data_IF_044951973977
#
_entry.id   IF_044951973977
#
_cell.length_a   1.000
_cell.length_b   1.000
_cell.length_c   1.000
_cell.angle_alpha   90.00
_cell.angle_beta   90.00
_cell.angle_gamma   90.00
#
_symmetry.space_group_name_H-M   'P 1'
#
loop_
_entity.id
_entity.type
_entity.pdbx_description
1 polymer ?
#
# COMPACT_ATOMS: atom_id res chain seq x y z
N UNK A 1 -27.07 28.88 -6.77
CA UNK A 1 -25.88 28.82 -6.34
C UNK A 1 -25.20 28.83 -5.09
N UNK A 2 -24.65 27.63 -5.09
CA UNK A 2 -23.65 27.46 -3.84
C UNK A 2 -21.98 27.12 -4.63
N UNK A 3 -21.58 27.80 -4.14
CA UNK A 3 -20.20 27.43 -4.87
C UNK A 3 -19.56 25.90 -4.47
N UNK A 4 -19.35 24.81 -5.15
CA UNK A 4 -18.27 23.99 -4.81
C UNK A 4 -17.00 24.42 -5.20
N UNK A 5 -16.08 24.76 -4.26
CA UNK A 5 -15.06 24.73 -5.17
C UNK A 5 -13.93 23.16 -5.35
N UNK A 6 -14.05 23.31 -6.73
CA UNK A 6 -13.21 22.49 -7.09
C UNK A 6 -11.96 23.03 -6.76
N UNK A 7 -11.47 22.92 -5.88
CA UNK A 7 -9.62 22.97 -5.52
C UNK A 7 -9.20 22.14 -6.27
N UNK A 8 -9.15 22.95 -7.67
CA UNK A 8 -7.74 22.02 -8.34
C UNK A 8 -5.94 22.10 -7.81
N UNK A 9 -5.82 20.88 -7.22
CA UNK A 9 -5.09 19.96 -6.33
C UNK A 9 -4.14 20.15 -7.49
N UNK A 10 -3.53 20.98 -7.65
CA UNK A 10 -2.37 20.46 -9.00
C UNK A 10 -2.16 18.94 -8.37
N UNK A 11 -1.85 18.12 -9.06
CA UNK A 11 -1.80 16.51 -8.88
C UNK A 11 -0.48 16.42 -8.31
N UNK A 12 -0.19 16.33 -6.69
CA UNK A 12 0.92 16.31 -5.93
C UNK A 12 2.02 15.81 -6.57
N UNK A 13 3.10 16.23 -7.43
CA UNK A 13 4.27 15.53 -7.76
C UNK A 13 5.28 15.29 -7.06
N UNK A 14 5.68 13.78 -7.49
CA UNK A 14 6.70 12.95 -6.79
C UNK A 14 7.94 14.04 -6.75
N UNK A 15 8.72 14.82 -5.64
CA UNK A 15 9.98 14.83 -5.27
C UNK A 15 10.63 15.13 -4.90
N UNK A 16 11.21 13.78 -4.90
CA UNK A 16 12.52 13.85 -3.95
C UNK A 16 13.43 14.63 -3.40
N UNK A 17 13.65 14.59 -2.22
CA UNK A 17 14.92 15.18 -1.77
C UNK A 17 15.81 14.52 -1.19
N UNK A 18 16.90 13.80 -2.16
CA UNK A 18 17.82 12.86 -1.33
C UNK A 18 18.69 14.00 -0.88
N UNK A 19 19.44 14.24 0.50
CA UNK A 19 20.31 14.87 0.88
C UNK A 19 21.97 14.52 0.76
N UNK A 20 21.97 13.42 -0.13
CA UNK A 20 23.61 12.50 -0.75
C UNK A 20 23.28 12.60 -1.88
N UNK A 21 22.56 13.40 -2.86
CA UNK A 21 22.88 13.00 -4.42
C UNK A 21 23.10 14.20 -5.48
N UNK A 22 24.59 14.52 -5.39
CA UNK A 22 25.40 15.26 -5.82
C UNK A 22 25.02 15.50 -7.15
N UNK A 23 24.26 14.66 -7.99
CA UNK A 23 24.00 14.19 -9.20
C UNK A 23 22.57 14.46 -9.98
N UNK A 24 21.70 13.89 -9.05
CA UNK A 24 20.10 14.13 -9.01
C UNK A 24 19.87 12.63 -10.12
N UNK A 25 20.69 11.83 -10.47
CA UNK A 25 20.73 10.54 -11.39
C UNK A 25 19.63 9.89 -10.31
N UNK A 26 19.79 9.54 -8.86
CA UNK A 26 19.08 8.74 -8.33
C UNK A 26 17.80 9.27 -8.42
N UNK A 27 17.69 10.50 -8.07
CA UNK A 27 16.54 10.90 -7.86
C UNK A 27 15.38 11.01 -8.96
N UNK A 28 15.71 11.61 -10.38
CA UNK A 28 15.48 11.32 -11.54
C UNK A 28 14.70 9.79 -11.52
N UNK A 29 15.36 8.94 -11.34
CA UNK A 29 15.11 7.30 -11.15
C UNK A 29 14.00 6.86 -10.38
N UNK A 30 14.34 7.42 -8.99
CA UNK A 30 13.17 6.89 -7.98
C UNK A 30 11.79 7.89 -8.49
N UNK A 31 12.21 8.98 -8.87
CA UNK A 31 10.71 9.64 -9.06
C UNK A 31 9.96 9.38 -10.36
N UNK A 32 10.61 8.55 -11.48
CA UNK A 32 10.30 8.12 -12.54
C UNK A 32 9.06 6.82 -12.32
N UNK A 33 10.40 5.79 -11.07
CA UNK A 33 9.76 4.47 -10.72
C UNK A 33 8.49 4.90 -10.04
N UNK A 34 8.38 5.44 -9.23
CA UNK A 34 7.39 5.73 -8.26
C UNK A 34 5.98 6.19 -8.84
N UNK A 35 6.32 6.92 -9.81
CA UNK A 35 5.14 7.78 -10.74
C UNK A 35 4.56 6.54 -11.43
N UNK A 36 5.77 5.57 -11.97
CA UNK A 36 4.86 4.37 -12.98
C UNK A 36 4.37 3.20 -11.68
N UNK A 37 4.68 3.18 -10.63
CA UNK A 37 4.60 2.09 -9.99
C UNK A 37 3.00 2.44 -8.97
N UNK A 38 3.21 3.53 -8.78
CA UNK A 38 1.60 4.67 -8.39
C UNK A 38 0.39 4.54 -9.56
N UNK A 39 0.61 4.27 -10.99
CA UNK A 39 -0.08 4.33 -11.43
C UNK A 39 -0.17 3.10 -12.31
N UNK A 40 0.08 2.47 -12.02
CA UNK A 40 -0.08 0.69 -11.90
C UNK A 40 -1.16 0.06 -11.44
N UNK A 41 -2.08 -0.44 -12.48
CA UNK A 41 -3.60 -0.85 -11.94
C UNK A 41 -3.15 -2.36 -11.27
N UNK A 42 -2.11 -3.11 -11.49
CA UNK A 42 -1.85 -3.95 -10.70
C UNK A 42 -1.10 -3.84 -9.22
N UNK A 43 -0.93 -2.89 -8.62
CA UNK A 43 -0.42 -2.56 -7.73
C UNK A 43 -1.19 -2.65 -7.10
N UNK A 44 -1.13 -3.93 -6.07
CA UNK A 44 -1.75 -3.87 -4.54
C UNK A 44 -1.08 -4.12 -3.35
N UNK A 45 -1.75 -3.44 -2.30
CA UNK A 45 -1.27 -2.76 -1.16
C UNK A 45 -2.28 -3.06 -0.57
N UNK A 46 -1.95 -3.97 0.80
CA UNK A 46 -2.43 -3.66 2.22
C UNK A 46 -2.00 -2.56 3.39
N UNK A 47 -2.90 -1.54 3.51
CA UNK A 47 -2.81 -0.47 4.01
C UNK A 47 -3.73 -0.99 5.67
N UNK A 48 -2.26 -1.02 6.40
CA UNK A 48 -2.63 -0.66 7.87
C UNK A 48 -2.88 0.54 8.83
N UNK A 49 -3.89 0.67 9.10
CA UNK A 49 -4.69 2.21 9.76
C UNK A 49 -3.99 2.03 11.01
N UNK A 50 -3.56 3.54 11.47
CA UNK A 50 -3.00 4.20 12.47
C UNK A 50 -3.81 3.57 13.61
N UNK A 51 -5.05 3.69 13.54
CA UNK A 51 -6.15 3.85 15.05
C UNK A 51 -6.59 2.13 15.06
N UNK A 52 -6.02 1.22 14.43
CA UNK A 52 -6.69 -0.15 14.96
C UNK A 52 -7.72 -0.33 13.85
N UNK A 53 -7.99 0.01 13.03
CA UNK A 53 -9.54 0.17 12.25
C UNK A 53 -9.15 -1.02 11.17
N UNK A 54 -9.85 -1.76 10.51
CA UNK A 54 -10.39 -3.12 9.66
C UNK A 54 -8.58 -2.79 8.62
N UNK A 55 -8.04 -3.37 8.35
CA UNK A 55 -6.85 -3.49 7.23
C UNK A 55 -7.68 -3.50 6.24
N UNK A 56 -7.20 -2.68 4.83
CA UNK A 56 -7.95 -2.14 3.35
C UNK A 56 -6.93 -2.83 2.80
N UNK A 57 -7.41 -3.74 1.36
CA UNK A 57 -6.37 -4.21 0.36
C UNK A 57 -6.81 -2.85 -0.80
N UNK A 58 -5.96 -1.73 -1.05
CA UNK A 58 -6.03 -0.36 -2.00
C UNK A 58 -4.99 -0.79 -3.09
N UNK A 59 -5.84 -0.27 -4.90
CA UNK A 59 -4.63 0.40 -5.94
C UNK A 59 -4.23 1.84 -5.43
N UNK A 60 -3.11 1.56 -5.41
CA UNK A 60 -2.56 3.44 -5.57
C UNK A 60 -3.34 3.82 -7.13
N UNK A 61 -3.43 3.32 -8.24
CA UNK A 61 -3.86 4.01 -9.06
C UNK A 61 -5.19 4.20 -9.03
N UNK A 62 -6.10 3.83 -8.65
CA UNK A 62 -7.92 4.14 -8.55
C UNK A 62 -8.25 4.90 -7.33
N UNK A 63 -7.16 4.53 -6.56
CA UNK A 63 -7.57 5.59 -4.70
C UNK A 63 -6.50 6.35 -4.42
N UNK A 64 -7.28 7.56 -5.17
CA UNK A 64 -6.32 8.66 -5.26
C UNK A 64 -6.20 9.33 -3.19
N UNK A 65 -6.94 8.87 -2.54
CA UNK A 65 -6.59 9.49 -1.15
C UNK A 65 -5.40 8.63 -0.87
N UNK A 66 -5.10 7.57 -0.79
CA UNK A 66 -3.88 6.36 -0.40
C UNK A 66 -2.75 7.07 -1.48
N UNK A 67 -3.23 6.70 -2.53
CA UNK A 67 -1.85 7.92 -3.61
C UNK A 67 -1.46 9.17 -2.87
N UNK A 68 -1.82 10.57 -3.13
CA UNK A 68 -1.74 11.65 -2.33
C UNK A 68 -0.54 11.51 -0.86
N UNK A 69 -1.24 10.21 -0.33
CA UNK A 69 -0.40 10.21 1.01
C UNK A 69 0.62 9.82 1.29
N UNK A 70 0.85 8.52 -0.37
CA UNK A 70 2.36 8.01 -0.57
C UNK A 70 3.31 9.48 -0.89
N UNK A 71 2.56 9.93 -2.23
CA UNK A 71 3.66 10.93 -2.66
C UNK A 71 4.10 11.54 -1.66
N UNK A 72 3.03 12.74 -0.50
CA UNK A 72 3.34 13.21 0.79
C UNK A 72 4.35 12.89 1.61
N UNK A 73 4.21 11.29 1.94
CA UNK A 73 5.37 10.54 2.66
C UNK A 73 6.62 10.52 1.61
N UNK A 74 6.54 10.23 0.53
CA UNK A 74 7.61 10.57 0.01
C UNK A 74 8.57 11.71 -0.66
N UNK A 75 7.59 12.42 -0.80
CA UNK A 75 8.07 14.30 -1.09
C UNK A 75 8.92 14.66 0.64
N UNK A 76 8.19 13.74 1.14
CA UNK A 76 8.97 14.55 3.05
C UNK A 76 10.28 13.49 3.61
N UNK A 77 10.54 12.53 2.87
CA UNK A 77 11.72 11.11 2.95
C UNK A 77 12.98 12.29 2.81
N UNK A 78 13.63 12.33 3.53
CA UNK A 78 15.18 12.62 3.38
C UNK A 78 15.99 11.96 2.80
N UNK A 79 15.73 10.33 2.95
CA UNK A 79 16.10 9.74 2.13
C UNK A 79 15.61 8.79 1.08
N UNK A 80 16.01 7.41 0.47
CA UNK A 80 15.27 7.16 -0.25
C UNK A 80 13.76 6.31 0.27
N UNK A 81 12.62 6.60 0.09
CA UNK A 81 11.40 6.30 0.35
C UNK A 81 11.48 4.93 0.52
N UNK A 82 11.43 4.16 1.99
CA UNK A 82 11.69 2.70 2.38
C UNK A 82 10.53 2.48 2.91
N UNK A 83 9.52 2.51 1.94
CA UNK A 83 7.96 2.81 2.83
C UNK A 83 7.27 1.43 2.21
N UNK A 84 7.59 0.70 1.70
CA UNK A 84 7.32 -0.60 0.58
C UNK A 84 7.94 -2.03 1.38
N UNK A 85 7.18 -2.45 2.58
CA UNK A 85 7.31 -3.46 2.79
C UNK A 85 6.34 -4.93 1.91
N UNK A 86 7.32 -6.03 1.56
CA UNK A 86 7.31 -7.06 0.45
C UNK A 86 5.89 -8.35 1.00
N UNK A 87 4.82 -7.99 1.17
CA UNK A 87 4.38 -9.66 1.14
C UNK A 87 4.17 -10.19 0.18
N UNK A 88 5.81 -11.07 -0.14
CA UNK A 88 5.86 -11.89 -1.20
C UNK A 88 5.59 -13.13 -0.90
N UNK A 89 5.13 -14.61 -1.06
CA UNK A 89 4.74 -15.59 -0.82
C UNK A 89 3.99 -16.19 0.45
N UNK A 90 3.08 -14.83 0.82
CA UNK A 90 2.31 -15.11 2.05
C UNK A 90 0.54 -15.06 1.43
N UNK A 91 0.58 -14.01 0.58
CA UNK A 91 -1.15 -14.00 0.31
C UNK A 91 -0.82 -14.63 -1.81
N UNK A 92 -1.55 -16.00 -1.62
CA UNK A 92 -1.95 -16.34 -2.81
C UNK A 92 -3.38 -17.51 -3.07
N UNK A 93 -3.79 -17.88 -4.06
CA UNK A 93 -4.38 -18.29 -4.60
C UNK A 93 -4.07 -19.64 -5.25
N UNK A 94 -3.55 -20.28 -4.22
CA UNK A 94 -3.53 -21.84 -4.80
C UNK A 94 -5.02 -23.01 -4.75
N UNK A 95 -5.39 -22.88 -6.17
CA UNK A 95 -6.76 -23.58 -6.05
C UNK A 95 -6.59 -25.25 -5.31
N UNK A 96 -5.30 -25.60 -4.98
CA UNK A 96 -5.43 -26.99 -4.50
C UNK A 96 -4.86 -27.03 -2.79
N UNK A 97 -4.86 -26.06 -2.21
CA UNK A 97 -4.35 -25.38 -0.64
C UNK A 97 -5.47 -26.21 0.64
N UNK A 98 -4.94 -27.03 0.75
CA UNK A 98 -6.07 -27.41 2.08
C UNK A 98 -6.38 -26.33 3.23
N UNK A 99 -5.75 -25.18 3.40
CA UNK A 99 -5.48 -24.20 4.24
C UNK A 99 -5.72 -22.68 3.89
N UNK A 100 -7.10 -23.09 3.78
CA UNK A 100 -8.01 -21.82 3.42
C UNK A 100 -8.02 -20.72 4.91
N UNK A 101 -7.82 -19.91 4.84
CA UNK A 101 -8.10 -18.78 6.00
C UNK A 101 -9.21 -17.97 5.97
N UNK A 102 -10.81 -19.00 6.50
CA UNK A 102 -11.49 -18.32 6.13
C UNK A 102 -12.16 -16.96 6.76
N UNK A 103 -11.83 -16.95 7.87
CA UNK A 103 -11.40 -15.45 9.07
C UNK A 103 -10.87 -14.55 8.06
N UNK A 104 -10.28 -14.32 7.44
CA UNK A 104 -9.17 -13.41 6.94
C UNK A 104 -10.03 -11.81 6.69
N UNK A 105 -11.62 -11.96 6.35
CA UNK A 105 -12.53 -11.09 5.92
C UNK A 105 -12.93 -10.77 7.86
N UNK A 106 -12.49 -11.02 8.77
CA UNK A 106 -12.93 -10.87 9.74
C UNK A 106 -11.77 -9.29 10.17
N UNK A 107 -10.84 -9.76 9.32
CA UNK A 107 -9.13 -8.43 9.51
C UNK A 107 -9.53 -7.56 8.36
N UNK A 108 -9.61 -7.87 7.32
CA UNK A 108 -8.98 -7.49 5.99
C UNK A 108 -10.34 -7.39 4.98
N UNK A 109 -10.52 -6.08 4.60
CA UNK A 109 -11.32 -5.63 3.60
C UNK A 109 -10.77 -5.88 2.57
N UNK A 110 -11.35 -6.11 1.09
CA UNK A 110 -10.98 -5.97 -0.13
C UNK A 110 -11.17 -4.09 -0.99
N UNK A 111 -10.66 -4.04 -1.57
CA UNK A 111 -10.71 -2.40 -2.54
C UNK A 111 -11.82 -2.13 -2.37
N UNK A 112 -13.44 -2.94 -2.33
CA UNK A 112 -14.48 -2.03 -2.30
C UNK A 112 -15.18 -2.35 -1.01
N UNK A 113 -14.00 -2.40 -0.19
CA UNK A 113 -14.37 -2.50 1.48
C UNK A 113 -15.26 -3.34 1.64
N UNK A 114 -15.77 -4.46 1.25
CA UNK A 114 -16.26 -6.02 1.71
C UNK A 114 -15.02 -6.69 2.47
N UNK A 115 -15.84 -7.77 3.16
CA UNK A 115 -14.60 -8.61 3.84
C UNK A 115 -13.91 -9.48 2.72
N UNK A 116 -12.75 -9.47 2.57
CA UNK A 116 -11.99 -10.20 1.73
C UNK A 116 -12.31 -11.52 2.23
N UNK A 117 -12.17 -12.08 0.59
CA UNK A 117 -12.06 -13.44 0.48
C UNK A 117 -11.05 -14.74 1.26
N UNK A 118 -11.65 -15.80 1.55
CA UNK A 118 -10.56 -16.41 2.03
C UNK A 118 -9.52 -16.64 1.05
N UNK A 119 -8.14 -16.41 1.78
CA UNK A 119 -7.20 -16.50 1.37
C UNK A 119 -6.28 -18.00 1.22
N UNK A 120 -5.55 -18.77 0.53
CA UNK A 120 -4.23 -19.83 1.32
C UNK A 120 -3.57 -19.72 2.46
N UNK A 121 -3.59 -19.73 3.57
CA UNK A 121 -2.30 -19.52 4.20
C UNK A 121 -2.42 -20.34 5.35
N UNK A 122 -1.18 -21.14 5.77
CA UNK A 122 -1.12 -22.08 6.78
C UNK A 122 -1.35 -21.02 7.85
N UNK A 123 -2.24 -21.92 8.96
CA UNK A 123 -2.87 -21.77 10.34
C UNK A 123 -1.78 -20.83 11.11
N UNK A 124 -0.53 -21.52 10.94
CA UNK A 124 0.35 -21.23 12.27
C UNK A 124 1.05 -20.17 11.88
N UNK A 125 1.05 -19.62 10.20
CA UNK A 125 1.69 -18.34 9.97
C UNK A 125 0.90 -17.33 10.26
N UNK A 126 -0.73 -17.68 10.21
CA UNK A 126 -1.86 -15.98 10.37
C UNK A 126 -1.85 -15.32 11.61
N UNK A 127 -1.32 -15.81 12.97
CA UNK A 127 -1.22 -14.81 13.65
C UNK A 127 0.34 -13.95 14.23
N UNK A 128 1.28 -14.72 13.59
CA UNK A 128 2.55 -13.87 13.62
C UNK A 128 2.63 -12.89 12.66
N UNK A 129 1.39 -13.25 11.24
CA UNK A 129 1.16 -11.86 10.64
C UNK A 129 0.33 -10.86 10.90
N UNK A 130 -0.40 -11.64 11.75
CA UNK A 130 -1.40 -10.36 11.81
C UNK A 130 -0.69 -9.45 13.40
N UNK A 131 0.35 -10.31 13.82
CA UNK A 131 0.99 -9.29 15.02
C UNK A 131 2.22 -8.40 14.54
N UNK A 132 2.75 -8.73 13.28
CA UNK A 132 3.87 -8.17 12.40
C UNK A 132 3.08 -6.89 12.05
N UNK A 133 1.56 -7.31 11.06
CA UNK A 133 0.87 -6.26 10.62
C UNK A 133 0.35 -5.13 11.96
N UNK A 134 0.19 -5.55 12.74
CA UNK A 134 0.04 -4.68 14.05
C UNK A 134 0.73 -3.79 15.06
N UNK A 135 1.87 -4.31 14.76
CA UNK A 135 3.24 -3.69 15.07
C UNK A 135 3.67 -2.50 14.40
N UNK A 136 3.03 -2.23 12.77
CA UNK A 136 4.05 -1.56 12.19
C UNK A 136 2.04 -0.59 11.71
N UNK A 137 1.60 -0.16 12.46
CA UNK A 137 0.44 0.71 12.47
C UNK A 137 0.93 2.28 11.03
N UNK A 138 -0.08 2.28 10.56
CA UNK A 138 0.13 3.82 9.63
C UNK A 138 0.60 2.97 8.34
N UNK A 139 1.18 1.87 7.56
CA UNK A 139 2.17 1.25 6.56
C UNK A 139 1.47 0.96 5.72
N UNK A 140 2.02 0.43 4.64
CA UNK A 140 1.22 0.07 3.40
C UNK A 140 2.58 -1.49 2.81
N UNK A 141 1.83 -1.90 2.46
CA UNK A 141 2.33 -3.66 2.45
C UNK A 141 2.19 -4.26 0.80
N UNK A 142 2.97 -4.12 0.11
CA UNK A 142 3.04 -4.82 -1.14
C UNK A 142 2.54 -5.88 -1.13
N UNK A 143 1.82 -6.82 -1.85
CA UNK A 143 0.97 -8.36 -2.12
C UNK A 143 1.44 -8.68 -3.53
N UNK A 144 2.41 -9.54 -3.57
CA UNK A 144 2.86 -10.07 -4.31
C UNK A 144 2.65 -11.45 -5.01
N UNK A 145 1.44 -11.58 -5.69
CA UNK A 145 0.01 -12.36 -6.07
C UNK A 145 0.61 -13.40 -7.20
#
# INVERSE_FOLDING_TARGET
MLRDADEDRDPIQINISLEDDEGNDLKDLFEKGFTALLADPFFLLLHVPANGAKMQVIRPASNLHHRQRMITRINEAKCIPSFYYALSHVWGLSENNKHLWNEIGDYVDDEEGQPMKPVSMRPEKRDTLLELLKDYPDSYWWIDV
#
